data_IF_840424392412
#
_entry.id   IF_840424392412
#
_cell.length_a   1.000
_cell.length_b   1.000
_cell.length_c   1.000
_cell.angle_alpha   90.00
_cell.angle_beta   90.00
_cell.angle_gamma   90.00
#
_symmetry.space_group_name_H-M   'P 1'
#
loop_
_entity.id
_entity.type
_entity.pdbx_description
1 polymer ?
#
# COMPACT_ATOMS: atom_id res chain seq x y z
N UNK A 1 -80.88 72.61 15.75
CA UNK A 1 -79.63 73.10 14.77
C UNK A 1 -78.63 72.70 16.05
N UNK A 2 -78.00 73.10 16.73
CA UNK A 2 -77.04 73.15 17.44
C UNK A 2 -76.18 71.63 17.59
N UNK A 3 -77.71 70.61 17.84
CA UNK A 3 -76.89 68.96 17.97
C UNK A 3 -76.81 68.44 17.05
N UNK A 4 -77.08 69.06 15.44
CA UNK A 4 -77.31 67.82 14.56
C UNK A 4 -75.81 67.96 13.79
N UNK A 5 -75.17 70.01 14.57
CA UNK A 5 -74.07 70.36 14.00
C UNK A 5 -72.80 69.66 14.31
N UNK A 6 -72.68 68.89 16.44
CA UNK A 6 -72.23 68.68 16.83
C UNK A 6 -72.42 67.26 16.34
N UNK A 7 -73.31 66.58 16.13
CA UNK A 7 -73.50 65.23 15.60
C UNK A 7 -72.03 65.00 14.69
N UNK A 8 -72.53 65.93 13.70
CA UNK A 8 -71.74 65.54 12.10
C UNK A 8 -70.60 65.81 12.63
N UNK A 9 -70.01 67.04 13.68
CA UNK A 9 -68.37 67.01 14.04
C UNK A 9 -67.96 65.93 14.35
N UNK A 10 -68.67 64.96 15.35
CA UNK A 10 -68.31 63.60 16.16
C UNK A 10 -68.04 62.87 15.18
N UNK A 11 -68.58 62.97 14.22
CA UNK A 11 -69.35 61.62 13.00
C UNK A 11 -67.65 61.67 12.29
N UNK A 12 -67.55 62.72 11.72
CA UNK A 12 -66.83 63.00 10.68
C UNK A 12 -65.03 63.21 11.66
N UNK A 13 -64.67 63.42 12.97
CA UNK A 13 -63.85 63.43 13.90
C UNK A 13 -63.38 61.61 14.21
N UNK A 14 -64.98 61.08 14.06
CA UNK A 14 -64.21 59.41 14.16
C UNK A 14 -64.00 58.69 12.96
N UNK A 15 -64.47 59.37 11.85
CA UNK A 15 -63.90 58.34 10.53
C UNK A 15 -62.67 59.11 9.95
N UNK A 16 -62.09 60.25 10.60
CA UNK A 16 -60.72 60.85 10.34
C UNK A 16 -60.02 60.43 11.38
N UNK A 17 -60.42 59.56 12.37
CA UNK A 17 -59.13 59.03 13.64
C UNK A 17 -59.44 57.63 12.45
N UNK A 18 -60.38 56.86 12.57
CA UNK A 18 -60.45 55.18 11.92
C UNK A 18 -59.14 55.25 10.44
N UNK A 19 -59.18 56.18 9.76
CA UNK A 19 -58.39 56.57 8.23
C UNK A 19 -57.34 56.81 8.66
N UNK A 20 -56.53 57.61 9.75
CA UNK A 20 -55.66 57.71 10.78
C UNK A 20 -55.11 55.99 11.04
N UNK A 21 -55.80 55.65 11.61
CA UNK A 21 -55.40 54.26 12.08
C UNK A 21 -55.26 53.11 11.00
N UNK A 22 -55.95 52.90 10.43
CA UNK A 22 -55.99 52.08 9.28
C UNK A 22 -54.63 52.22 8.23
N UNK A 23 -54.40 53.51 8.04
CA UNK A 23 -53.56 54.03 7.19
C UNK A 23 -51.88 53.66 8.12
N UNK A 24 -51.77 54.01 10.10
CA UNK A 24 -50.86 53.39 10.88
C UNK A 24 -50.32 51.84 10.37
N UNK A 25 -51.44 51.24 11.05
CA UNK A 25 -51.92 49.40 10.43
C UNK A 25 -51.32 49.20 9.64
N UNK A 26 -51.20 49.60 7.91
CA UNK A 26 -50.96 49.43 6.88
C UNK A 26 -49.45 49.65 6.76
N UNK A 27 -49.14 50.97 7.08
CA UNK A 27 -47.54 51.13 7.43
C UNK A 27 -46.96 50.31 8.00
N UNK A 28 -47.09 49.90 9.45
CA UNK A 28 -46.64 48.55 9.87
C UNK A 28 -47.02 47.50 9.67
N UNK A 29 -47.74 47.42 8.75
CA UNK A 29 -48.15 45.64 8.65
C UNK A 29 -46.83 45.33 7.29
N UNK A 30 -47.10 46.62 6.39
CA UNK A 30 -45.77 46.71 5.14
C UNK A 30 -44.69 46.57 5.51
N UNK A 31 -44.56 47.19 6.93
CA UNK A 31 -42.89 46.66 7.16
C UNK A 31 -42.46 46.05 7.88
N UNK A 32 -43.63 45.26 8.06
CA UNK A 32 -43.19 43.92 9.47
C UNK A 32 -43.15 42.67 7.79
N UNK A 33 -43.86 42.67 6.87
CA UNK A 33 -43.50 41.87 5.73
C UNK A 33 -42.47 42.50 5.13
N UNK A 34 -41.81 43.08 4.69
CA UNK A 34 -41.09 43.33 4.49
C UNK A 34 -39.55 43.03 5.30
N UNK A 35 -39.78 43.32 6.15
CA UNK A 35 -39.07 42.63 7.47
C UNK A 35 -38.76 40.91 7.21
N UNK A 36 -39.80 40.50 7.16
CA UNK A 36 -40.04 39.28 7.66
C UNK A 36 -39.34 38.38 5.86
N UNK A 37 -39.79 39.17 4.81
CA UNK A 37 -38.88 39.00 3.69
C UNK A 37 -37.79 39.00 3.68
N UNK A 38 -36.90 39.82 4.19
CA UNK A 38 -35.31 40.00 4.17
C UNK A 38 -34.75 39.19 5.02
N UNK A 39 -35.81 38.94 6.31
CA UNK A 39 -35.17 37.86 7.12
C UNK A 39 -34.82 36.05 7.12
N UNK A 40 -36.75 35.94 6.10
CA UNK A 40 -36.12 34.94 5.08
C UNK A 40 -35.14 34.55 4.58
N UNK A 41 -34.75 35.75 3.32
CA UNK A 41 -33.53 35.61 2.67
C UNK A 41 -31.98 35.23 3.40
N UNK A 42 -31.94 36.06 4.60
CA UNK A 42 -31.18 35.61 5.68
C UNK A 42 -30.90 34.53 6.13
N UNK A 43 -32.13 34.12 6.83
CA UNK A 43 -32.03 32.87 6.74
C UNK A 43 -31.64 31.52 6.21
N UNK A 44 -32.25 31.92 4.56
CA UNK A 44 -32.23 30.55 3.54
C UNK A 44 -30.39 30.76 2.95
N UNK A 45 -29.75 31.91 3.12
CA UNK A 45 -28.09 32.06 2.76
C UNK A 45 -27.69 31.23 4.01
N UNK A 46 -27.75 31.16 5.46
CA UNK A 46 -27.40 30.86 6.65
C UNK A 46 -27.90 29.29 6.75
N UNK A 47 -28.73 28.84 6.47
CA UNK A 47 -28.80 27.52 5.89
C UNK A 47 -28.27 26.62 5.09
N UNK A 48 -28.32 27.42 3.84
CA UNK A 48 -27.01 26.67 2.68
C UNK A 48 -25.57 26.92 2.99
N UNK A 49 -24.94 27.84 4.16
CA UNK A 49 -23.85 27.57 4.50
C UNK A 49 -23.82 27.01 5.34
N UNK A 50 -25.00 26.52 6.49
CA UNK A 50 -24.39 25.58 7.34
C UNK A 50 -24.69 24.29 6.97
N UNK A 51 -25.45 23.96 5.76
CA UNK A 51 -25.15 22.67 4.92
C UNK A 51 -24.00 22.23 4.44
N UNK A 52 -23.41 23.38 3.94
CA UNK A 52 -22.07 23.65 3.20
C UNK A 52 -21.06 23.19 4.06
N UNK A 53 -20.93 23.99 5.52
CA UNK A 53 -19.83 23.61 6.37
C UNK A 53 -20.02 21.93 6.84
N UNK A 54 -21.41 21.67 7.11
CA UNK A 54 -21.88 20.04 7.41
C UNK A 54 -20.68 19.09 6.48
N UNK A 55 -21.19 19.56 5.33
CA UNK A 55 -20.82 18.90 4.36
C UNK A 55 -19.37 18.69 4.46
N UNK A 56 -18.47 19.56 4.83
CA UNK A 56 -17.09 19.59 4.94
C UNK A 56 -16.77 18.79 6.26
N UNK A 57 -17.25 19.11 7.36
CA UNK A 57 -17.06 18.42 8.38
C UNK A 57 -17.47 16.81 8.65
N UNK A 58 -18.59 16.53 7.61
CA UNK A 58 -18.74 14.68 7.57
C UNK A 58 -17.18 14.40 6.54
N UNK A 59 -17.23 15.46 4.98
CA UNK A 59 -16.23 14.50 4.50
C UNK A 59 -15.03 14.74 5.36
N UNK A 60 -14.29 15.47 6.14
CA UNK A 60 -13.26 15.72 7.53
C UNK A 60 -13.40 14.51 8.24
N UNK A 61 -14.74 14.38 8.59
CA UNK A 61 -14.49 13.10 9.36
C UNK A 61 -14.06 11.70 8.98
N UNK A 62 -14.65 11.38 7.52
CA UNK A 62 -14.49 10.39 6.83
C UNK A 62 -12.60 10.62 6.68
N UNK A 63 -12.45 11.07 6.08
CA UNK A 63 -10.75 11.42 6.19
C UNK A 63 -10.16 11.35 7.11
N UNK A 64 -10.49 11.60 8.94
CA UNK A 64 -9.76 11.27 9.76
C UNK A 64 -9.82 9.67 9.97
N UNK A 65 -11.16 9.19 9.79
CA UNK A 65 -11.74 7.74 10.08
C UNK A 65 -10.43 7.03 9.03
N UNK A 66 -10.28 7.31 8.13
CA UNK A 66 -9.58 6.26 6.50
C UNK A 66 -8.28 6.72 7.60
N UNK A 67 -7.40 7.40 7.54
CA UNK A 67 -6.38 7.57 8.44
C UNK A 67 -6.28 7.30 9.92
N UNK A 68 -7.01 6.97 10.22
CA UNK A 68 -7.02 6.22 11.29
C UNK A 68 -6.83 4.34 11.29
N UNK A 69 -7.71 4.39 10.47
CA UNK A 69 -7.41 2.82 9.98
C UNK A 69 -6.02 2.45 9.45
N UNK A 70 -5.49 3.15 8.35
CA UNK A 70 -4.25 3.59 7.69
C UNK A 70 -3.29 3.32 8.87
N UNK A 71 -3.36 4.23 9.94
CA UNK A 71 -2.25 4.21 11.15
C UNK A 71 -2.09 2.69 11.81
N UNK A 72 -3.26 2.43 12.20
CA UNK A 72 -3.49 1.29 12.82
C UNK A 72 -3.07 -0.21 12.36
N UNK A 73 -3.36 0.11 10.56
CA UNK A 73 -2.56 -1.16 9.75
C UNK A 73 -1.28 -1.00 9.59
N UNK A 74 -0.53 0.32 9.55
CA UNK A 74 1.04 0.63 10.09
C UNK A 74 1.82 0.31 10.79
N UNK A 75 0.97 0.24 11.93
CA UNK A 75 1.21 -0.17 13.27
C UNK A 75 1.59 -1.91 12.99
N UNK A 76 0.33 -2.53 13.03
CA UNK A 76 0.10 -3.76 12.95
C UNK A 76 1.50 -3.85 11.95
N UNK A 77 2.19 -3.56 10.81
CA UNK A 77 3.08 -4.27 9.73
C UNK A 77 3.74 -3.77 10.37
N UNK A 78 4.44 -2.64 11.70
CA UNK A 78 5.42 -2.69 12.27
C UNK A 78 6.09 -3.68 13.22
N UNK A 79 4.85 -4.36 13.84
CA UNK A 79 4.80 -4.96 14.65
C UNK A 79 5.34 -6.10 14.02
N UNK A 80 4.82 -6.42 13.03
CA UNK A 80 5.16 -7.64 12.47
C UNK A 80 6.72 -7.79 11.48
N UNK A 81 6.89 -7.25 11.20
CA UNK A 81 8.30 -6.73 10.87
C UNK A 81 9.35 -6.86 12.03
N UNK A 82 8.86 -6.24 13.37
CA UNK A 82 9.80 -6.08 14.44
C UNK A 82 9.82 -7.32 14.86
N UNK A 83 8.50 -8.61 14.70
CA UNK A 83 8.91 -9.89 15.21
C UNK A 83 9.51 -10.84 14.10
N UNK A 84 9.32 -10.19 13.23
CA UNK A 84 10.12 -10.81 11.85
C UNK A 84 11.93 -11.08 12.27
N UNK A 85 12.32 -9.50 12.31
CA UNK A 85 13.39 -9.24 13.03
C UNK A 85 14.03 -9.58 13.62
N UNK A 86 13.41 -10.06 15.34
CA UNK A 86 13.75 -11.04 16.07
C UNK A 86 14.02 -12.03 15.75
N UNK A 87 13.05 -12.86 15.09
CA UNK A 87 13.49 -14.60 14.89
C UNK A 87 14.75 -14.22 13.94
N UNK A 88 14.40 -13.51 12.78
CA UNK A 88 15.93 -13.52 11.86
C UNK A 88 17.30 -13.35 12.84
N UNK A 89 17.24 -12.33 13.81
CA UNK A 89 18.15 -12.45 14.75
C UNK A 89 18.74 -13.45 16.18
N UNK A 90 17.64 -14.48 15.89
CA UNK A 90 17.48 -15.46 17.17
C UNK A 90 18.28 -16.55 15.80
N UNK A 91 17.48 -16.56 14.87
CA UNK A 91 18.16 -17.81 13.92
C UNK A 91 19.41 -17.35 13.43
N UNK A 92 20.20 -15.73 13.59
CA UNK A 92 21.68 -15.61 12.83
C UNK A 92 22.31 -16.16 14.22
N UNK A 93 21.32 -15.96 15.29
CA UNK A 93 22.72 -16.08 16.72
C UNK A 93 22.44 -18.20 16.94
N UNK A 94 21.81 -18.46 16.57
CA UNK A 94 21.78 -20.20 16.52
C UNK A 94 23.00 -20.32 15.46
N UNK A 95 22.42 -19.61 14.62
CA UNK A 95 23.41 -20.31 13.28
C UNK A 95 25.17 -19.86 13.52
N UNK A 96 25.28 -18.66 14.22
CA UNK A 96 26.76 -18.44 14.62
C UNK A 96 27.22 -19.23 15.73
N UNK A 97 26.32 -19.73 16.71
CA UNK A 97 26.63 -20.61 17.62
C UNK A 97 26.70 -21.92 17.34
N UNK A 98 25.65 -22.85 16.31
CA UNK A 98 25.86 -23.97 15.93
C UNK A 98 27.48 -23.40 14.61
N UNK A 99 27.85 -22.36 14.60
CA UNK A 99 29.27 -22.26 13.39
C UNK A 99 30.29 -22.26 14.82
N UNK A 100 29.75 -21.38 15.43
CA UNK A 100 31.45 -21.50 16.66
C UNK A 100 31.31 -23.23 17.86
N UNK A 101 30.07 -23.56 17.57
CA UNK A 101 30.31 -25.08 18.12
C UNK A 101 30.53 -26.18 17.47
N UNK A 102 30.74 -26.07 16.12
CA UNK A 102 31.15 -26.57 14.43
C UNK A 102 32.90 -26.37 14.37
N UNK A 103 32.61 -25.02 14.83
CA UNK A 103 34.40 -24.98 14.36
C UNK A 103 35.35 -25.11 15.79
N UNK A 104 34.57 -25.58 16.91
CA UNK A 104 34.97 -25.92 18.01
C UNK A 104 34.55 -27.93 18.10
N UNK A 105 33.93 -28.32 17.56
CA UNK A 105 34.07 -29.89 17.95
C UNK A 105 33.57 -30.44 16.27
N UNK A 106 33.43 -30.06 15.09
CA UNK A 106 33.29 -30.49 14.14
C UNK A 106 33.83 -30.45 12.81
N UNK A 107 34.22 -29.11 12.28
CA UNK A 107 35.05 -28.38 11.52
C UNK A 107 36.57 -28.51 11.21
N UNK A 108 36.86 -29.14 13.04
CA UNK A 108 38.68 -29.34 13.06
C UNK A 108 38.43 -31.28 12.05
N UNK A 109 37.03 -32.21 12.86
CA UNK A 109 37.09 -33.25 12.19
C UNK A 109 37.15 -33.58 11.00
N UNK A 110 36.14 -32.48 10.36
CA UNK A 110 35.56 -33.15 9.07
C UNK A 110 36.50 -32.00 8.56
N UNK A 111 37.01 -30.96 8.02
CA UNK A 111 38.21 -30.97 7.44
C UNK A 111 39.43 -31.67 7.34
N UNK A 112 39.51 -32.27 8.82
CA UNK A 112 40.38 -33.01 8.61
C UNK A 112 40.54 -34.28 7.81
N UNK A 113 39.10 -35.23 8.07
CA UNK A 113 38.50 -36.20 7.52
C UNK A 113 38.58 -35.91 5.57
N UNK A 114 38.16 -34.91 5.61
CA UNK A 114 37.57 -35.17 4.29
C UNK A 114 39.15 -34.18 3.30
N UNK A 115 40.04 -33.54 3.77
CA UNK A 115 41.43 -33.54 3.69
C UNK A 115 42.37 -34.63 3.86
N UNK A 116 42.16 -35.78 4.67
CA UNK A 116 42.89 -36.92 4.96
C UNK A 116 41.98 -37.97 3.52
N UNK A 117 41.01 -38.15 3.13
CA UNK A 117 40.64 -38.59 2.44
C UNK A 117 40.91 -37.90 0.94
N UNK A 118 41.18 -36.84 0.65
CA UNK A 118 41.09 -36.62 -0.73
C UNK A 118 42.48 -36.87 -1.24
N UNK A 119 44.06 -36.90 0.40
CA UNK A 119 45.08 -37.13 0.19
C UNK A 119 45.29 -38.70 -0.06
N UNK A 120 44.35 -39.68 0.76
CA UNK A 120 44.64 -40.74 0.84
C UNK A 120 43.53 -41.28 -0.99
N UNK A 121 42.78 -40.41 -1.46
CA UNK A 121 42.17 -40.69 -3.35
C UNK A 121 43.87 -40.29 -4.05
N UNK A 122 44.32 -39.25 -3.52
CA UNK A 122 45.64 -38.92 -4.48
C UNK A 122 46.70 -40.07 -4.43
N UNK A 123 46.63 -41.14 -3.26
CA UNK A 123 47.98 -41.80 -3.16
C UNK A 123 47.83 -43.26 -3.25
N UNK A 124 46.41 -43.09 -3.56
CA UNK A 124 46.02 -44.88 -3.98
C UNK A 124 46.45 -44.74 -5.58
N UNK A 125 47.35 -45.62 -5.83
CA UNK A 125 47.43 -46.57 -7.05
C UNK A 125 46.32 -46.54 -8.16
N UNK A 126 45.19 -46.91 -7.97
CA UNK A 126 44.34 -46.87 -8.81
C UNK A 126 43.85 -45.50 -10.10
N UNK A 127 44.56 -44.55 -9.50
CA UNK A 127 44.27 -43.31 -10.29
C UNK A 127 45.81 -43.28 -11.47
N UNK A 128 46.68 -43.71 -10.61
CA UNK A 128 48.18 -43.62 -12.03
C UNK A 128 47.37 -44.99 -12.90
N UNK A 129 47.24 -46.13 -12.77
CA UNK A 129 46.61 -47.05 -13.52
C UNK A 129 45.52 -46.97 -14.28
N UNK A 130 44.59 -46.43 -14.05
CA UNK A 130 43.21 -45.51 -14.30
C UNK A 130 44.02 -44.63 -15.76
N UNK A 131 44.97 -43.36 -15.10
CA UNK A 131 45.54 -42.87 -16.09
C UNK A 131 46.26 -43.69 -17.60
N UNK A 132 46.51 -44.74 -17.10
CA UNK A 132 47.55 -45.41 -18.10
C UNK A 132 46.53 -46.80 -19.09
N UNK A 133 45.59 -46.89 -18.56
CA UNK A 133 44.38 -47.32 -18.90
C UNK A 133 43.88 -46.42 -19.81
N UNK A 134 43.27 -45.48 -19.75
CA UNK A 134 42.86 -44.55 -20.70
C UNK A 134 43.64 -43.93 -21.82
N UNK A 135 44.99 -43.95 -21.18
CA UNK A 135 46.14 -43.47 -22.32
C UNK A 135 46.27 -44.70 -23.29
N UNK A 136 46.24 -45.86 -22.99
CA UNK A 136 45.68 -47.10 -23.85
C UNK A 136 44.89 -47.32 -24.72
N UNK A 137 43.72 -47.05 -24.23
CA UNK A 137 42.44 -46.95 -24.94
C UNK A 137 42.56 -46.04 -25.97
N UNK A 138 43.39 -44.80 -25.36
CA UNK A 138 43.26 -43.28 -26.57
C UNK A 138 43.95 -43.25 -27.64
N UNK A 139 45.05 -44.40 -27.51
CA UNK A 139 46.22 -45.25 -28.37
C UNK A 139 45.11 -45.64 -29.48
N UNK A 140 44.75 -46.93 -28.74
CA UNK A 140 43.68 -47.85 -29.39
C UNK A 140 42.82 -46.95 -30.68
N UNK A 141 42.01 -46.28 -30.11
CA UNK A 141 40.94 -45.92 -30.67
C UNK A 141 41.35 -44.62 -31.27
N UNK A 142 42.92 -44.27 -31.52
CA UNK A 142 43.16 -43.04 -32.64
C UNK A 142 43.77 -44.44 -34.04
N UNK A 143 44.22 -45.39 -33.29
CA UNK A 143 44.47 -46.28 -34.26
C UNK A 143 43.59 -47.04 -34.84
N UNK A 144 42.70 -47.13 -34.59
CA UNK A 144 41.34 -47.64 -35.18
C UNK A 144 40.42 -46.71 -36.01
N UNK A 145 40.62 -45.67 -35.55
CA UNK A 145 40.01 -44.55 -36.46
C UNK A 145 40.68 -43.91 -37.37
N UNK A 146 42.24 -43.99 -37.60
CA UNK A 146 42.84 -43.91 -38.92
C UNK A 146 42.73 -45.23 -39.78
N UNK A 147 42.98 -46.52 -39.24
CA UNK A 147 42.29 -47.62 -40.11
C UNK A 147 41.27 -47.38 -40.64
N UNK A 148 40.17 -47.26 -39.80
CA UNK A 148 39.20 -46.86 -40.78
C UNK A 148 38.97 -45.45 -41.21
N UNK A 149 39.52 -44.30 -41.39
CA UNK A 149 39.50 -43.41 -41.74
C UNK A 149 40.41 -44.18 -43.65
N UNK A 150 41.88 -44.96 -43.35
CA UNK A 150 42.15 -45.29 -44.83
C UNK A 150 41.60 -46.45 -45.64
N UNK A 151 40.54 -47.06 -44.95
CA UNK A 151 39.90 -48.50 -45.39
C UNK A 151 38.24 -46.89 -46.15
N UNK A 152 38.22 -46.09 -45.51
CA UNK A 152 36.82 -44.87 -46.50
C UNK A 152 37.86 -44.42 -47.30
N UNK A 153 39.00 -44.26 -47.20
CA UNK A 153 40.09 -43.21 -48.12
C UNK A 153 39.96 -44.28 -49.62
N UNK A 154 40.30 -45.70 -49.15
CA UNK A 154 40.30 -46.78 -50.02
C UNK A 154 38.92 -46.88 -50.90
N UNK A 155 37.76 -46.73 -50.05
CA UNK A 155 36.78 -47.41 -50.64
C UNK A 155 35.92 -46.16 -51.55
N UNK A 156 36.67 -44.83 -51.45
CA UNK A 156 36.17 -43.72 -52.55
C UNK A 156 37.05 -43.62 -53.10
N UNK A 157 38.37 -43.99 -53.47
CA UNK A 157 38.91 -44.36 -54.87
C UNK A 157 38.38 -45.70 -56.03
N UNK A 158 37.59 -46.36 -54.97
CA UNK A 158 37.62 -47.80 -55.64
C UNK A 158 35.87 -47.05 -56.73
N UNK A 159 35.19 -46.20 -56.05
CA UNK A 159 33.98 -45.54 -56.70
C UNK A 159 33.98 -43.99 -57.37
N UNK A 160 35.38 -44.24 -58.59
CA UNK A 160 35.72 -43.81 -59.42
C UNK A 160 35.81 -44.14 -60.66
#
# INVERSE_FOLDING_TARGET
MKYAVALVAVSTAALVMLTAYAVVQEVRLKHLITRKAASAEALDVKEETIVSEKKQVTQLRLAMETERTKTKELEKRRGDIENSKKEAEEKLKTCNSDKARGVGESNGKKKTETETAINDLKDKKPLNQMKEEIDKLKKNIKSRDQIICSVADKSQDEAK
#
